data_IF_769984991524
#
_entry.id   IF_769984991524
#
_cell.length_a   1.000
_cell.length_b   1.000
_cell.length_c   1.000
_cell.angle_alpha   90.00
_cell.angle_beta   90.00
_cell.angle_gamma   90.00
#
_symmetry.space_group_name_H-M   'P 1'
#
loop_
_entity.id
_entity.type
_entity.pdbx_description
1 polymer ?
#
# COMPACT_ATOMS: atom_id res chain seq x y z
N UNK A 1 -11.32 14.64 5.66
CA UNK A 1 -12.35 14.03 4.73
C UNK A 1 -13.46 12.62 4.97
N UNK A 2 -14.37 12.80 4.41
CA UNK A 2 -14.60 11.64 4.01
C UNK A 2 -14.52 10.39 3.67
N UNK A 3 -13.81 9.20 4.39
CA UNK A 3 -12.88 7.79 3.76
C UNK A 3 -13.21 6.59 3.88
N UNK A 4 -13.50 5.78 2.61
CA UNK A 4 -13.54 4.52 3.10
C UNK A 4 -12.71 3.66 2.87
N UNK A 5 -12.72 2.35 3.37
CA UNK A 5 -11.78 1.69 3.29
C UNK A 5 -11.96 0.27 2.52
N UNK A 6 -11.15 0.00 1.58
CA UNK A 6 -11.46 -1.63 0.59
C UNK A 6 -10.69 -2.76 0.88
N UNK A 7 -11.16 -2.85 1.96
CA UNK A 7 -10.03 -4.69 2.07
C UNK A 7 -10.09 -5.79 1.04
N UNK A 8 -8.72 -5.88 0.87
CA UNK A 8 -8.91 -7.48 0.09
C UNK A 8 -8.10 -8.72 0.49
N UNK A 9 -8.01 -8.32 1.49
CA UNK A 9 -7.50 -9.46 2.09
C UNK A 9 -8.53 -9.87 3.40
N UNK A 10 -8.56 -11.61 3.82
CA UNK A 10 -9.56 -12.34 4.94
C UNK A 10 -9.43 -11.54 6.20
N UNK A 11 -8.28 -10.94 6.59
CA UNK A 11 -7.81 -10.07 7.96
C UNK A 11 -8.97 -8.93 7.82
N UNK A 12 -8.62 -7.89 6.50
CA UNK A 12 -9.83 -7.07 6.66
C UNK A 12 -11.25 -7.30 6.76
N UNK A 13 -11.60 -8.63 6.08
CA UNK A 13 -13.27 -8.94 6.52
C UNK A 13 -13.32 -9.32 7.44
N UNK A 14 -12.38 -10.31 8.10
CA UNK A 14 -12.83 -10.96 9.92
C UNK A 14 -12.70 -8.92 10.75
N UNK A 15 -12.33 -8.20 10.42
CA UNK A 15 -11.49 -6.66 11.43
C UNK A 15 -13.44 -6.06 11.09
N UNK A 16 -13.89 -6.59 9.98
CA UNK A 16 -15.75 -5.65 9.77
C UNK A 16 -15.71 -4.83 8.96
N UNK A 17 -14.46 -4.67 7.99
CA UNK A 17 -14.58 -3.63 7.05
C UNK A 17 -15.42 -3.71 5.92
N UNK A 18 -16.38 -2.67 5.49
CA UNK A 18 -17.80 -2.22 5.24
C UNK A 18 -17.41 -3.16 3.69
N UNK A 19 -16.43 -2.73 2.56
CA UNK A 19 -16.22 -2.88 1.87
C UNK A 19 -15.03 -3.89 1.49
N UNK A 20 -15.50 -5.01 0.97
CA UNK A 20 -14.08 -6.15 1.29
C UNK A 20 -14.44 -7.06 0.08
N UNK A 21 -13.00 -7.90 -0.27
CA UNK A 21 -13.21 -9.15 -1.10
C UNK A 21 -12.04 -9.63 -0.65
N UNK A 22 -11.95 -11.11 -1.44
CA UNK A 22 -11.03 -11.77 -0.69
C UNK A 22 -10.40 -12.33 -2.14
N UNK A 23 -9.24 -11.72 -2.33
CA UNK A 23 -8.28 -11.20 -3.40
C UNK A 23 -8.07 -12.87 -3.86
N UNK A 24 -7.39 -13.47 -2.89
CA UNK A 24 -6.60 -14.82 -3.04
C UNK A 24 -7.92 -15.97 -3.25
N UNK A 25 -9.04 -15.78 -3.35
CA UNK A 25 -9.95 -16.79 -3.46
C UNK A 25 -11.19 -16.74 -4.81
N UNK A 26 -10.80 -15.62 -5.38
CA UNK A 26 -11.03 -15.33 -6.67
C UNK A 26 -10.72 -15.46 -8.01
N UNK A 27 -11.70 -16.11 -8.95
CA UNK A 27 -11.00 -17.22 -10.09
C UNK A 27 -10.46 -15.81 -11.08
N UNK A 28 -9.02 -15.89 -11.34
CA UNK A 28 -8.63 -14.69 -11.64
C UNK A 28 -9.13 -13.54 -13.03
N UNK A 29 -10.54 -14.16 -14.00
CA UNK A 29 -11.10 -13.81 -14.57
C UNK A 29 -11.87 -12.57 -14.14
N UNK A 30 -12.68 -12.76 -12.93
CA UNK A 30 -13.26 -12.11 -12.24
C UNK A 30 -12.98 -11.26 -11.55
N UNK A 31 -11.28 -11.29 -11.32
CA UNK A 31 -10.45 -10.42 -10.06
C UNK A 31 -10.86 -9.18 -10.14
N UNK A 32 -10.52 -8.50 -11.57
CA UNK A 32 -10.00 -6.68 -11.44
C UNK A 32 -11.67 -6.73 -11.69
N UNK A 33 -13.05 -7.12 -11.86
CA UNK A 33 -14.21 -7.10 -11.90
C UNK A 33 -14.67 -6.82 -10.36
N UNK A 34 -14.37 -7.82 -9.39
CA UNK A 34 -14.42 -7.59 -7.60
C UNK A 34 -14.06 -6.38 -7.54
N UNK A 35 -12.84 -6.21 -7.56
CA UNK A 35 -11.89 -4.67 -7.36
C UNK A 35 -13.01 -3.61 -7.80
N UNK A 36 -13.27 -3.83 -8.92
CA UNK A 36 -14.35 -2.53 -9.73
C UNK A 36 -15.45 -2.51 -8.81
N UNK A 37 -16.12 -3.68 -8.79
CA UNK A 37 -17.27 -3.58 -8.36
C UNK A 37 -17.18 -3.13 -6.55
N UNK A 38 -16.37 -3.26 -5.40
CA UNK A 38 -16.11 -2.57 -4.31
C UNK A 38 -16.03 -1.05 -4.24
N UNK A 39 -14.86 -1.13 -4.91
CA UNK A 39 -14.54 0.35 -5.49
C UNK A 39 -15.95 1.59 -5.87
N UNK A 40 -16.38 0.99 -6.82
CA UNK A 40 -17.78 1.67 -7.38
C UNK A 40 -18.94 1.36 -6.12
N UNK A 41 -19.36 0.23 -5.70
CA UNK A 41 -20.19 0.37 -4.49
C UNK A 41 -19.59 1.08 -3.30
N UNK A 42 -18.48 1.19 -2.85
CA UNK A 42 -17.75 2.39 -1.57
C UNK A 42 -18.45 3.70 -2.58
N UNK A 43 -18.06 4.00 -3.55
CA UNK A 43 -18.17 5.52 -4.12
C UNK A 43 -19.68 5.98 -4.15
N UNK A 44 -20.89 4.67 -4.57
CA UNK A 44 -22.56 5.00 -5.10
C UNK A 44 -22.90 5.27 -3.41
N UNK A 45 -22.70 4.00 -2.41
CA UNK A 45 -23.16 3.83 -1.40
C UNK A 45 -22.66 5.04 -0.09
N UNK A 46 -22.04 5.07 -0.21
CA UNK A 46 -21.01 6.06 0.91
C UNK A 46 -20.62 7.18 0.49
N UNK A 47 -20.08 7.28 -0.57
CA UNK A 47 -19.81 8.87 -1.44
C UNK A 47 -18.70 9.27 -0.54
N UNK A 48 -17.36 8.62 -0.44
CA UNK A 48 -15.92 8.93 0.12
C UNK A 48 -15.84 10.11 -0.73
N UNK A 49 -15.05 10.96 -0.36
CA UNK A 49 -13.71 12.02 -0.49
C UNK A 49 -12.64 10.92 -0.72
N UNK A 50 -11.69 9.89 0.05
CA UNK A 50 -11.10 9.34 -0.50
C UNK A 50 -11.28 7.83 0.10
N UNK A 51 -11.30 6.92 -0.77
CA UNK A 51 -10.89 5.11 -0.92
C UNK A 51 -9.64 5.00 -1.20
N UNK A 52 -9.23 4.33 0.32
CA UNK A 52 -8.14 4.01 0.65
C UNK A 52 -8.06 2.24 0.02
N UNK A 53 -7.04 1.57 -0.68
CA UNK A 53 -7.42 0.12 -0.55
C UNK A 53 -6.20 -0.59 -0.69
N UNK A 54 -6.91 -1.93 0.24
CA UNK A 54 -5.33 -2.32 1.14
C UNK A 54 -4.61 -3.35 -0.06
N UNK A 55 -3.32 -3.18 -0.20
CA UNK A 55 -2.60 -3.62 -0.90
C UNK A 55 -2.29 -5.19 -0.55
N UNK A 56 -2.06 -6.10 -1.60
CA UNK A 56 -1.88 -7.56 -1.62
C UNK A 56 -0.46 -7.72 -2.38
N UNK A 57 0.58 -8.51 -1.62
CA UNK A 57 1.64 -9.14 -1.95
C UNK A 57 2.63 -8.21 -2.33
N UNK A 58 3.91 -7.88 -3.43
CA UNK A 58 4.24 -7.07 -3.77
C UNK A 58 4.65 -7.46 -5.55
N UNK A 59 4.67 -6.36 -6.53
CA UNK A 59 4.63 -6.84 -7.58
C UNK A 59 6.34 -7.09 -7.74
N UNK A 60 7.23 -7.16 -7.19
CA UNK A 60 9.04 -7.90 -7.43
C UNK A 60 8.86 -9.12 -6.91
N UNK A 61 7.64 -9.38 -6.05
CA UNK A 61 7.56 -10.99 -4.88
C UNK A 61 7.40 -12.17 -6.05
N UNK A 62 8.79 -13.28 -6.14
CA UNK A 62 8.56 -13.90 -7.41
C UNK A 62 7.60 -14.75 -7.24
N UNK A 63 7.69 -14.81 -5.76
CA UNK A 63 6.37 -16.43 -5.01
C UNK A 63 4.98 -16.28 -5.10
N UNK A 64 4.69 -15.06 -4.74
CA UNK A 64 3.74 -14.47 -4.58
C UNK A 64 3.15 -12.90 -5.20
N UNK A 65 3.67 -12.83 -6.55
CA UNK A 65 3.34 -11.31 -7.44
C UNK A 65 1.92 -11.33 -7.28
N UNK A 66 1.81 -10.10 -6.57
CA UNK A 66 0.61 -9.14 -5.97
C UNK A 66 0.67 -8.10 -6.34
N UNK A 67 -0.70 -6.85 -6.42
CA UNK A 67 -0.62 -5.97 -6.89
C UNK A 67 -0.97 -5.29 -8.02
N UNK A 68 -0.33 -6.06 -8.74
CA UNK A 68 -0.67 -5.68 -10.17
C UNK A 68 -2.21 -5.24 -10.86
N UNK A 69 -2.91 -6.40 -10.29
CA UNK A 69 -4.79 -6.36 -9.98
C UNK A 69 -5.34 -5.49 -9.63
N UNK A 70 -4.59 -4.63 -8.90
CA UNK A 70 -5.24 -3.63 -7.68
C UNK A 70 -5.14 -2.43 -8.10
N UNK A 71 -3.58 -2.12 -8.67
CA UNK A 71 -3.24 -1.38 -9.62
C UNK A 71 -4.22 -1.16 -10.87
N UNK A 72 -4.26 -2.03 -11.62
CA UNK A 72 -5.10 -2.03 -12.67
C UNK A 72 -6.68 -1.84 -12.99
N UNK A 73 -7.04 -2.57 -11.91
CA UNK A 73 -8.95 -2.40 -11.29
C UNK A 73 -8.72 -1.18 -10.39
N UNK A 74 -8.17 -0.73 -10.04
CA UNK A 74 -8.22 0.11 -9.44
C UNK A 74 -8.08 1.91 -9.60
N UNK A 75 -6.70 2.01 -10.48
CA UNK A 75 -6.29 3.05 -11.05
C UNK A 75 -6.20 4.60 -10.36
N UNK A 76 -4.99 3.91 -9.25
CA UNK A 76 -5.30 5.00 -7.96
C UNK A 76 -4.19 6.35 -8.48
N UNK A 77 -4.55 7.54 -7.73
CA UNK A 77 -4.17 8.73 -7.77
C UNK A 77 -2.85 8.52 -7.41
N UNK A 78 -2.47 8.30 -6.40
CA UNK A 78 -1.54 8.13 -5.90
C UNK A 78 -1.25 6.88 -4.86
N UNK A 79 0.25 6.25 -4.66
CA UNK A 79 0.62 4.97 -3.86
C UNK A 79 1.48 5.38 -2.63
N UNK A 80 0.55 4.60 -1.79
CA UNK A 80 1.89 4.60 -0.47
C UNK A 80 2.83 2.84 -0.38
N UNK A 81 3.96 2.96 -0.14
CA UNK A 81 4.70 2.13 -0.16
C UNK A 81 4.99 1.56 1.22
N UNK A 82 4.68 0.23 1.70
CA UNK A 82 4.97 -0.14 2.99
C UNK A 82 6.36 -0.72 2.63
N UNK A 83 7.19 -0.09 3.21
CA UNK A 83 8.66 -1.15 3.47
C UNK A 83 9.19 -1.66 4.78
N UNK A 84 9.59 -3.05 4.98
CA UNK A 84 10.02 -3.38 6.08
C UNK A 84 11.46 -3.40 5.72
N UNK A 85 12.41 -2.29 6.60
CA UNK A 85 14.04 -2.20 6.30
C UNK A 85 14.89 -2.91 6.68
N UNK A 86 14.79 -4.12 7.66
CA UNK A 86 15.21 -4.94 8.52
C UNK A 86 15.01 -6.71 7.63
N UNK A 87 14.02 -6.42 6.73
CA UNK A 87 13.77 -7.35 5.74
C UNK A 87 14.16 -7.53 4.66
N UNK A 88 15.85 -8.54 4.30
CA UNK A 88 16.61 -8.35 3.02
C UNK A 88 16.19 -9.54 2.13
N UNK A 89 14.81 -10.36 2.56
CA UNK A 89 15.14 -11.33 1.99
C UNK A 89 13.36 -11.99 1.81
N UNK A 90 12.55 -12.09 0.85
CA UNK A 90 11.08 -12.48 0.88
C UNK A 90 11.15 -13.13 1.71
N UNK A 91 9.62 -13.49 2.70
CA UNK A 91 9.50 -14.09 3.70
C UNK A 91 9.11 -15.62 3.13
N UNK A 92 9.60 -16.79 4.20
CA UNK A 92 9.40 -17.53 3.08
C UNK A 92 10.24 -18.28 1.98
N UNK A 93 11.40 -17.36 1.58
CA UNK A 93 11.47 -17.26 0.21
C UNK A 93 13.56 -16.96 0.88
N UNK A 94 14.03 -18.28 1.30
CA UNK A 94 15.64 -17.80 1.38
C UNK A 94 16.20 -17.84 0.00
N UNK A 95 17.35 -16.70 -0.22
CA UNK A 95 18.39 -16.80 -1.54
C UNK A 95 17.44 -15.67 -2.32
N UNK A 96 16.42 -15.44 -2.07
CA UNK A 96 15.61 -14.10 -2.78
C UNK A 96 15.21 -12.77 -2.47
N UNK A 97 16.42 -11.95 -2.48
CA UNK A 97 16.77 -10.53 -1.99
C UNK A 97 15.24 -9.88 -2.53
N UNK A 98 14.88 -9.26 -1.17
CA UNK A 98 14.24 -7.69 -1.73
C UNK A 98 15.28 -6.94 -2.30
N UNK A 99 14.72 -6.29 -3.35
CA UNK A 99 14.89 -5.22 -4.14
C UNK A 99 15.32 -4.46 -3.51
N UNK A 100 16.40 -2.85 -4.11
CA UNK A 100 16.20 -1.64 -3.42
C UNK A 100 15.10 -0.91 -3.58
N UNK A 101 14.76 0.17 -2.33
CA UNK A 101 13.74 0.55 -2.61
C UNK A 101 13.55 1.44 -3.79
N UNK A 102 14.45 2.18 -4.41
CA UNK A 102 14.06 3.04 -5.59
C UNK A 102 13.71 2.24 -6.97
N UNK A 103 14.12 0.92 -6.90
CA UNK A 103 13.72 -0.05 -8.02
C UNK A 103 12.30 -0.03 -7.89
N UNK A 104 11.70 -0.66 -6.48
CA UNK A 104 10.49 -0.87 -6.27
C UNK A 104 9.60 -0.14 -6.54
N UNK A 105 9.81 1.21 -6.26
CA UNK A 105 9.09 2.39 -6.66
C UNK A 105 9.32 2.68 -8.07
N UNK A 106 9.91 2.54 -9.08
CA UNK A 106 10.07 2.84 -10.57
C UNK A 106 9.04 1.54 -10.59
N UNK A 107 9.14 0.32 -10.38
CA UNK A 107 8.26 -0.19 -10.86
C UNK A 107 6.68 -0.41 -10.65
N UNK A 108 6.67 0.64 -9.18
CA UNK A 108 5.21 0.92 -9.20
C UNK A 108 4.38 1.97 -9.94
N UNK A 109 5.45 3.31 -10.03
CA UNK A 109 5.10 4.15 -10.91
C UNK A 109 5.04 4.04 -12.59
N UNK A 110 5.70 3.04 -12.92
CA UNK A 110 5.55 2.49 -14.22
C UNK A 110 4.16 1.63 -14.70
N UNK A 111 4.07 0.70 -13.28
CA UNK A 111 3.00 0.36 -13.75
C UNK A 111 1.43 1.16 -13.72
N UNK A 112 1.69 2.16 -12.41
CA UNK A 112 0.48 2.62 -12.25
C UNK A 112 0.22 3.88 -13.33
N UNK A 113 1.62 4.36 -13.83
CA UNK A 113 1.50 5.49 -14.51
C UNK A 113 0.93 6.87 -13.26
N UNK A 114 1.39 6.86 -12.27
CA UNK A 114 0.68 7.60 -10.99
C UNK A 114 1.85 7.37 -10.38
N UNK A 115 2.37 8.58 -8.73
CA UNK A 115 3.14 8.35 -8.03
C UNK A 115 3.03 8.22 -6.91
N UNK A 116 4.26 7.48 -6.59
CA UNK A 116 4.48 6.70 -4.93
C UNK A 116 4.28 8.14 -3.88
N UNK A 117 3.75 8.77 -3.32
CA UNK A 117 4.09 9.75 -2.43
C UNK A 117 4.22 10.04 -1.32
N UNK A 118 4.71 8.74 -0.77
CA UNK A 118 4.96 8.61 0.54
C UNK A 118 5.43 6.58 0.82
N UNK A 119 6.71 6.77 1.76
CA UNK A 119 6.78 5.51 2.37
C UNK A 119 6.06 5.43 3.82
N UNK A 120 5.44 3.98 3.78
CA UNK A 120 5.31 3.90 5.60
C UNK A 120 6.38 2.49 5.98
N UNK A 121 7.08 2.45 7.09
CA UNK A 121 8.18 1.96 7.46
C UNK A 121 7.53 0.53 8.48
N UNK A 122 7.72 -0.11 8.55
CA UNK A 122 7.32 -1.32 9.20
C UNK A 122 8.71 -1.80 9.77
N UNK A 123 9.15 -0.85 11.04
CA UNK A 123 10.32 -1.23 12.16
C UNK A 123 10.37 -2.25 12.78
N UNK A 124 10.05 -3.90 12.48
CA UNK A 124 10.25 -5.39 12.94
C UNK A 124 11.59 -5.49 12.54
N UNK A 125 12.38 -5.62 13.73
CA UNK A 125 13.34 -6.47 13.82
C UNK A 125 14.44 -4.62 14.08
N UNK A 126 14.27 -3.44 13.88
CA UNK A 126 15.00 -2.32 14.22
C UNK A 126 15.21 -1.88 16.00
N UNK A 127 16.10 -1.11 15.78
CA UNK A 127 16.37 -0.68 17.24
C UNK A 127 15.57 0.81 16.89
N UNK A 128 14.22 0.50 17.91
CA UNK A 128 13.46 1.90 18.59
C UNK A 128 14.53 2.91 18.46
N UNK A 129 15.11 3.59 19.54
CA UNK A 129 16.02 4.60 19.91
C UNK A 129 17.01 5.11 18.45
N UNK A 130 16.80 4.40 17.12
CA UNK A 130 17.71 4.82 16.27
C UNK A 130 16.40 4.90 15.02
N UNK A 131 15.05 4.74 15.54
CA UNK A 131 14.18 4.78 14.23
C UNK A 131 13.74 6.14 13.45
N UNK A 132 13.73 7.28 14.24
CA UNK A 132 13.12 8.48 13.51
C UNK A 132 14.40 8.75 13.04
N UNK A 133 15.45 8.74 13.09
CA UNK A 133 16.82 9.19 12.13
C UNK A 133 16.94 8.11 11.01
N UNK A 134 16.39 6.76 11.19
CA UNK A 134 16.53 6.12 10.44
C UNK A 134 15.22 6.63 8.91
N UNK A 135 14.15 6.79 9.74
CA UNK A 135 12.92 7.32 8.56
C UNK A 135 13.12 8.52 7.52
N UNK A 136 13.74 9.12 8.74
CA UNK A 136 13.93 11.00 8.01
C UNK A 136 15.32 10.68 7.17
N UNK A 137 16.36 9.77 7.25
CA UNK A 137 17.45 9.15 6.66
C UNK A 137 16.74 8.93 4.84
N UNK A 138 16.18 7.81 5.18
CA UNK A 138 15.36 6.73 3.88
C UNK A 138 14.81 8.06 3.30
N UNK A 139 13.38 8.80 4.00
CA UNK A 139 12.61 10.08 3.00
C UNK A 139 13.79 10.61 1.96
N UNK A 140 15.01 11.13 3.11
CA UNK A 140 15.54 12.51 2.69
C UNK A 140 16.70 11.48 1.34
N UNK A 141 16.69 10.07 1.33
CA UNK A 141 17.81 9.50 0.27
C UNK A 141 16.78 9.64 -0.86
N UNK A 142 16.04 8.88 -0.83
CA UNK A 142 14.62 8.83 -1.72
C UNK A 142 13.66 9.50 -2.52
N UNK A 143 13.90 11.06 -1.82
CA UNK A 143 13.00 12.25 -2.16
C UNK A 143 11.54 12.27 -2.09
N UNK A 144 10.99 11.31 -0.88
CA UNK A 144 10.13 10.93 -0.59
C UNK A 144 9.56 11.19 1.08
N UNK A 145 8.62 11.70 1.33
CA UNK A 145 8.26 11.54 3.01
C UNK A 145 7.97 10.07 3.48
N UNK A 146 8.70 9.49 4.70
CA UNK A 146 8.43 8.38 5.07
C UNK A 146 8.03 8.63 6.45
N UNK A 147 7.02 7.77 6.86
CA UNK A 147 6.71 7.70 8.11
C UNK A 147 6.29 6.23 8.81
N UNK A 148 6.69 6.36 10.46
CA UNK A 148 6.19 5.12 10.51
C UNK A 148 5.19 4.83 11.37
N UNK A 149 3.90 5.02 10.96
CA UNK A 149 2.51 4.69 11.01
C UNK A 149 2.27 4.01 12.36
N UNK A 150 3.37 2.92 12.70
CA UNK A 150 2.88 2.14 13.95
C UNK A 150 3.07 3.08 15.15
N UNK A 151 4.16 3.47 15.10
CA UNK A 151 4.67 4.18 16.58
C UNK A 151 4.11 6.26 16.71
N UNK A 152 4.20 6.04 15.24
CA UNK A 152 3.97 7.55 15.16
C UNK A 152 2.27 8.14 15.08
N UNK A 153 1.74 7.17 14.69
CA UNK A 153 0.11 6.60 14.31
C UNK A 153 0.14 7.85 12.71
N UNK A 154 -0.93 7.80 12.67
CA UNK A 154 -1.48 7.88 10.93
C UNK A 154 -1.69 8.92 10.94
N UNK A 155 -1.62 10.30 11.58
CA UNK A 155 -1.67 11.87 11.56
C UNK A 155 -0.97 12.73 10.57
N UNK A 156 0.41 12.09 10.60
CA UNK A 156 1.31 13.23 9.67
C UNK A 156 0.74 12.44 8.27
N UNK A 157 1.04 11.31 8.14
CA UNK A 157 0.66 10.52 6.39
C UNK A 157 -0.88 11.40 6.31
N UNK A 158 -1.60 10.82 7.07
CA UNK A 158 -3.24 11.24 6.53
C UNK A 158 -2.82 12.92 6.13
N UNK A 159 -2.45 13.93 7.32
CA UNK A 159 -2.18 15.41 6.21
C UNK A 159 -1.30 15.12 5.07
N UNK A 160 -0.08 14.42 5.36
CA UNK A 160 0.05 14.96 3.63
C UNK A 160 -0.53 13.75 2.07
N UNK A 161 -1.36 13.18 2.81
CA UNK A 161 -2.17 12.49 1.35
C UNK A 161 -3.49 13.41 1.64
N UNK A 162 -3.96 14.76 2.09
CA UNK A 162 -4.95 15.51 1.95
C UNK A 162 -4.43 16.17 1.10
N UNK A 163 -3.23 16.84 0.68
CA UNK A 163 -2.52 17.76 -0.51
C UNK A 163 -3.17 16.86 -1.86
N UNK A 164 -3.38 15.57 -1.98
CA UNK A 164 -3.71 15.10 -3.04
C UNK A 164 -5.00 15.43 -3.21
N UNK A 165 -5.62 15.53 -2.43
CA UNK A 165 -7.13 15.44 -2.79
C UNK A 165 -7.74 16.91 -3.73
N UNK A 166 -8.20 16.55 -4.68
CA UNK A 166 -8.83 17.65 -5.27
C UNK A 166 -9.96 18.40 -4.87
N UNK A 167 -9.49 19.60 -4.60
CA UNK A 167 -10.88 20.78 -3.57
C UNK A 167 -12.00 20.69 -5.12
#
# INVERSE_FOLDING_TARGET
>A
HQTEMIGTGQTAWMQGAKYTLLLDSIINDFLTGEIEHQVVRAWRESKPEVIIVEGQGSLLNPAYPGGYEIIAAVRPDVIILQHAPARKEYDGFPGYPIQPLPYQIEALEIIAGKPVVAITINHENMDIKSLNVFVEAIGNSIGRPAFDVLIEGADKLARHIATYIKK
#
